data_IF_023142773730
#
_entry.id   IF_023142773730
#
_cell.length_a   1.000
_cell.length_b   1.000
_cell.length_c   1.000
_cell.angle_alpha   90.00
_cell.angle_beta   90.00
_cell.angle_gamma   90.00
#
_symmetry.space_group_name_H-M   'P 1'
#
loop_
_entity.id
_entity.type
_entity.pdbx_description
1 polymer ?
#
# COMPACT_ATOMS: atom_id res chain seq x y z
N UNK A 1 -60.27 -30.22 -55.35
CA UNK A 1 -58.78 -30.99 -55.39
C UNK A 1 -57.40 -29.42 -55.94
N UNK A 2 -57.85 -28.28 -56.37
CA UNK A 2 -57.17 -27.20 -56.95
C UNK A 2 -56.74 -26.25 -55.38
N UNK A 3 -57.94 -26.22 -54.51
CA UNK A 3 -57.51 -25.40 -53.24
C UNK A 3 -56.88 -26.02 -52.35
N UNK A 4 -56.80 -27.21 -52.11
CA UNK A 4 -56.31 -27.64 -51.07
C UNK A 4 -54.65 -27.54 -51.57
N UNK A 5 -54.01 -27.87 -53.12
CA UNK A 5 -52.71 -27.48 -53.61
C UNK A 5 -52.26 -25.97 -53.42
N UNK A 6 -53.44 -24.78 -53.30
CA UNK A 6 -53.20 -23.61 -53.11
C UNK A 6 -53.17 -23.40 -51.88
N UNK A 7 -53.23 -23.68 -50.54
CA UNK A 7 -53.29 -23.70 -49.61
C UNK A 7 -51.67 -24.06 -48.96
N UNK A 8 -51.48 -25.59 -49.90
CA UNK A 8 -49.50 -26.23 -49.48
C UNK A 8 -48.96 -25.13 -49.84
N UNK A 9 -49.02 -24.49 -50.72
CA UNK A 9 -48.31 -23.64 -52.00
C UNK A 9 -47.81 -22.24 -50.79
N UNK A 10 -49.06 -21.63 -50.16
CA UNK A 10 -49.07 -20.74 -49.54
C UNK A 10 -48.01 -21.19 -48.29
N UNK A 11 -48.16 -21.75 -47.36
CA UNK A 11 -48.06 -22.56 -46.42
C UNK A 11 -46.42 -22.81 -46.38
N UNK A 12 -46.09 -23.07 -47.84
CA UNK A 12 -44.68 -23.44 -47.86
C UNK A 12 -43.99 -22.36 -48.17
N UNK A 13 -44.86 -21.37 -49.18
CA UNK A 13 -43.79 -20.25 -49.11
C UNK A 13 -44.07 -19.15 -48.17
N UNK A 14 -44.70 -19.39 -46.81
CA UNK A 14 -44.67 -18.53 -45.48
C UNK A 14 -43.89 -19.10 -44.56
N UNK A 15 -43.50 -20.73 -44.40
CA UNK A 15 -42.52 -21.51 -43.62
C UNK A 15 -41.36 -20.83 -44.41
N UNK A 16 -41.07 -20.88 -45.53
CA UNK A 16 -39.49 -20.50 -46.81
C UNK A 16 -39.04 -19.73 -46.10
N UNK A 17 -39.82 -18.39 -45.83
CA UNK A 17 -39.97 -16.75 -45.68
C UNK A 17 -39.82 -16.69 -44.28
N UNK A 18 -40.21 -17.76 -43.36
CA UNK A 18 -39.77 -17.50 -41.98
C UNK A 18 -38.91 -18.17 -41.86
N UNK A 19 -38.28 -19.43 -42.47
CA UNK A 19 -37.15 -20.08 -42.12
C UNK A 19 -35.88 -18.88 -42.50
N UNK A 20 -36.24 -18.61 -44.05
CA UNK A 20 -35.00 -17.46 -44.44
C UNK A 20 -34.89 -16.31 -43.73
N UNK A 21 -35.89 -15.78 -42.82
CA UNK A 21 -36.00 -14.30 -42.03
C UNK A 21 -34.93 -15.33 -40.83
N UNK A 22 -35.21 -16.28 -40.14
CA UNK A 22 -35.05 -16.89 -38.99
C UNK A 22 -32.79 -17.73 -39.13
N UNK A 23 -32.72 -18.01 -40.46
CA UNK A 23 -31.23 -17.80 -41.17
C UNK A 23 -30.38 -16.52 -41.15
N UNK A 24 -31.25 -15.44 -41.80
CA UNK A 24 -30.85 -14.06 -41.49
C UNK A 24 -30.92 -13.33 -40.33
N UNK A 25 -31.45 -13.54 -38.96
CA UNK A 25 -31.48 -13.36 -37.99
C UNK A 25 -30.05 -13.64 -37.37
N UNK A 26 -29.86 -15.63 -37.48
CA UNK A 26 -28.69 -15.89 -37.04
C UNK A 26 -27.83 -15.80 -37.78
N UNK A 27 -27.53 -14.86 -38.99
CA UNK A 27 -26.15 -14.73 -39.71
C UNK A 27 -26.04 -13.11 -38.97
N UNK A 28 -26.52 -12.48 -38.75
CA UNK A 28 -26.83 -10.93 -38.28
C UNK A 28 -26.27 -11.10 -36.38
N UNK A 29 -26.96 -12.08 -35.74
CA UNK A 29 -26.42 -12.28 -34.72
C UNK A 29 -24.79 -12.76 -34.64
N UNK A 30 -24.68 -13.51 -35.58
CA UNK A 30 -23.36 -14.32 -35.63
C UNK A 30 -22.51 -12.95 -35.95
N UNK A 31 -22.82 -12.11 -37.02
CA UNK A 31 -21.73 -11.04 -37.44
C UNK A 31 -21.41 -9.92 -35.99
N UNK A 32 -23.12 -9.65 -35.20
CA UNK A 32 -22.54 -8.70 -34.36
C UNK A 32 -21.64 -9.24 -32.99
N UNK A 33 -21.31 -10.60 -32.80
CA UNK A 33 -21.00 -11.03 -31.98
C UNK A 33 -19.67 -11.40 -32.10
N UNK A 34 -18.19 -11.04 -33.65
CA UNK A 34 -17.58 -10.70 -34.11
C UNK A 34 -16.94 -9.70 -33.88
N UNK A 35 -17.88 -8.34 -33.91
CA UNK A 35 -17.47 -6.70 -33.32
C UNK A 35 -17.22 -6.96 -32.15
N UNK A 36 -17.25 -7.57 -30.92
CA UNK A 36 -16.85 -7.39 -29.27
C UNK A 36 -15.60 -7.78 -29.29
N UNK A 37 -14.47 -7.75 -29.89
CA UNK A 37 -13.38 -8.24 -29.90
C UNK A 37 -12.38 -6.98 -29.59
N UNK A 38 -12.16 -6.45 -28.22
CA UNK A 38 -11.36 -4.66 -28.17
C UNK A 38 -10.30 -5.47 -27.98
N UNK A 39 -9.02 -4.70 -28.04
CA UNK A 39 -7.68 -5.12 -27.58
C UNK A 39 -7.63 -4.56 -26.54
N UNK A 40 -7.18 -5.94 -25.27
CA UNK A 40 -7.17 -5.83 -23.96
C UNK A 40 -5.37 -4.82 -23.93
N UNK A 41 -6.07 -3.82 -23.13
CA UNK A 41 -4.49 -2.99 -22.98
C UNK A 41 -2.97 -3.77 -22.37
N UNK A 42 -1.95 -4.03 -23.24
CA UNK A 42 -1.31 -4.89 -22.49
C UNK A 42 0.12 -3.81 -22.70
N UNK A 43 0.95 -3.65 -21.28
CA UNK A 43 2.27 -2.74 -21.44
C UNK A 43 2.93 -3.24 -22.35
N UNK A 44 3.10 -3.11 -23.19
CA UNK A 44 4.10 -3.15 -24.17
C UNK A 44 5.79 -3.02 -23.70
N UNK A 45 6.13 -1.88 -22.68
CA UNK A 45 7.45 -2.28 -22.31
C UNK A 45 6.68 -1.08 -21.22
N UNK A 46 8.26 -1.56 -20.06
CA UNK A 46 8.44 -0.33 -18.99
C UNK A 46 9.52 -0.71 -18.85
N UNK A 47 10.22 1.11 -18.79
CA UNK A 47 11.70 1.59 -18.72
C UNK A 47 11.70 2.21 -17.27
N UNK A 48 12.79 1.27 -16.31
CA UNK A 48 13.22 1.93 -15.01
C UNK A 48 14.87 2.00 -15.44
N UNK A 49 15.08 3.15 -14.84
CA UNK A 49 16.81 3.54 -14.62
C UNK A 49 17.06 3.74 -12.96
N UNK A 50 17.94 3.01 -12.33
CA UNK A 50 18.33 3.03 -10.95
C UNK A 50 19.16 4.33 -11.03
N UNK A 51 19.01 5.68 -10.76
CA UNK A 51 19.90 6.92 -10.64
C UNK A 51 20.15 6.70 -9.43
N UNK A 52 21.54 6.37 -9.07
CA UNK A 52 22.29 6.45 -7.96
C UNK A 52 22.32 7.88 -7.61
N UNK A 53 21.76 8.25 -6.19
CA UNK A 53 22.19 9.05 -5.15
C UNK A 53 23.96 9.30 -4.48
N UNK A 54 24.48 9.97 -5.52
CA UNK A 54 25.54 10.20 -4.88
C UNK A 54 26.66 11.85 -5.18
N UNK A 55 27.62 12.00 -4.70
CA UNK A 55 28.33 13.38 -4.84
C UNK A 55 28.07 13.85 -5.70
N UNK A 56 27.70 13.35 -7.39
CA UNK A 56 27.98 14.19 -8.72
C UNK A 56 26.58 15.25 -8.70
N UNK A 57 26.15 14.95 -7.83
CA UNK A 57 24.69 15.95 -7.69
C UNK A 57 24.92 17.24 -7.27
N UNK A 58 25.81 16.90 -6.25
CA UNK A 58 26.16 17.74 -4.76
C UNK A 58 26.72 19.46 -6.08
N UNK A 59 27.40 18.82 -6.74
CA UNK A 59 28.46 20.04 -7.62
C UNK A 59 28.21 21.32 -7.85
N UNK A 60 26.65 21.75 -7.92
CA UNK A 60 25.85 22.54 -8.15
C UNK A 60 24.24 22.80 -7.42
N UNK A 61 24.58 22.90 -6.05
CA UNK A 61 23.50 23.10 -4.95
C UNK A 61 22.65 24.57 -5.44
N UNK A 62 21.18 23.99 -5.46
CA UNK A 62 20.30 24.70 -5.84
C UNK A 62 20.10 25.65 -4.44
N UNK A 63 20.49 27.33 -4.37
CA UNK A 63 20.65 27.83 -3.57
C UNK A 63 19.31 28.67 -2.94
N UNK A 64 18.23 28.41 -3.64
CA UNK A 64 16.98 29.18 -2.93
C UNK A 64 16.31 27.59 -2.16
N UNK A 65 16.55 26.32 -3.07
CA UNK A 65 16.44 25.24 -2.31
C UNK A 65 17.30 24.59 -1.04
N UNK A 66 18.12 24.93 -1.14
CA UNK A 66 18.99 24.67 0.08
C UNK A 66 18.74 25.74 1.45
N UNK A 67 18.70 27.05 1.08
CA UNK A 67 17.98 27.79 2.03
C UNK A 67 16.63 27.51 2.30
N UNK A 68 15.77 27.05 1.47
CA UNK A 68 14.44 26.44 1.84
C UNK A 68 14.40 25.24 2.63
N UNK A 69 15.37 24.31 2.63
CA UNK A 69 15.26 23.26 3.38
C UNK A 69 16.16 23.53 4.67
N UNK A 70 17.39 24.98 4.89
CA UNK A 70 17.90 24.58 6.09
C UNK A 70 16.75 25.59 6.84
N UNK A 71 16.24 26.66 6.47
CA UNK A 71 15.27 27.41 7.66
C UNK A 71 13.92 26.07 8.17
N UNK A 72 13.81 25.02 7.49
CA UNK A 72 13.14 23.73 8.30
C UNK A 72 13.76 23.09 9.05
N UNK A 73 14.96 22.88 8.84
CA UNK A 73 16.20 22.19 9.28
C UNK A 73 16.64 22.74 10.81
N UNK A 74 16.71 24.22 10.73
CA UNK A 74 16.89 24.60 11.70
C UNK A 74 15.97 24.37 12.99
N UNK A 75 15.01 24.63 12.62
CA UNK A 75 13.58 24.26 13.22
C UNK A 75 13.29 23.04 14.08
N UNK A 76 13.51 22.13 13.20
CA UNK A 76 13.40 20.70 13.52
C UNK A 76 14.55 19.91 14.29
N UNK A 77 15.89 20.19 13.58
CA UNK A 77 16.78 19.83 14.85
C UNK A 77 17.14 20.65 16.09
N UNK A 78 16.48 21.53 16.12
CA UNK A 78 16.02 22.36 18.06
C UNK A 78 15.73 20.72 18.90
N UNK A 79 14.50 20.58 17.96
CA UNK A 79 13.49 19.31 18.81
C UNK A 79 14.23 18.01 18.54
N UNK A 80 14.64 17.75 17.82
CA UNK A 80 14.78 16.60 17.45
C UNK A 80 16.50 15.85 18.10
N UNK A 81 17.79 17.51 18.55
CA UNK A 81 18.63 17.27 19.15
C UNK A 81 18.18 17.36 21.17
N UNK A 82 17.16 17.28 21.22
CA UNK A 82 16.55 17.42 22.79
C UNK A 82 16.91 16.12 23.38
N UNK A 83 17.82 16.27 24.63
CA UNK A 83 18.57 14.70 24.74
C UNK A 83 17.69 14.40 26.01
N UNK A 84 16.66 13.41 25.78
CA UNK A 84 15.28 12.98 26.55
C UNK A 84 16.07 11.59 27.56
N UNK A 85 17.04 11.26 27.89
CA UNK A 85 17.18 10.27 28.50
C UNK A 85 18.72 9.89 27.96
N UNK A 86 19.82 8.68 28.60
CA UNK A 86 20.66 7.88 28.54
C UNK A 86 20.56 6.64 28.26
N UNK A 87 21.26 6.03 27.57
CA UNK A 87 21.15 4.41 27.61
C UNK A 87 22.73 4.31 27.80
N UNK A 88 22.64 3.30 28.90
CA UNK A 88 23.57 2.43 29.12
C UNK A 88 24.57 1.74 28.18
N UNK A 89 23.89 1.00 27.23
CA UNK A 89 24.57 0.54 25.96
C UNK A 89 23.99 0.28 24.79
N UNK A 90 23.87 -0.18 23.84
CA UNK A 90 23.18 -0.22 22.68
C UNK A 90 22.31 -1.11 22.72
N UNK A 91 20.83 -1.00 22.08
CA UNK A 91 20.22 -1.95 22.34
C UNK A 91 19.56 -1.82 20.92
N UNK A 92 19.49 -3.59 20.15
CA UNK A 92 19.34 -4.03 18.84
C UNK A 92 18.06 -4.36 19.24
N UNK A 93 17.35 -4.63 17.81
CA UNK A 93 16.01 -5.01 17.74
C UNK A 93 16.57 -6.51 16.27
N UNK A 94 15.98 -7.60 17.31
CA UNK A 94 15.85 -8.68 16.23
C UNK A 94 15.35 -9.67 16.77
N UNK A 95 15.06 -10.73 15.95
CA UNK A 95 13.74 -11.84 16.74
C UNK A 95 15.23 -12.93 17.21
N UNK A 96 14.55 -14.00 18.20
CA UNK A 96 13.21 -14.00 18.71
C UNK A 96 13.33 -13.06 19.37
N UNK A 97 13.91 -12.74 19.80
CA UNK A 97 13.80 -11.16 20.82
C UNK A 97 15.14 -10.18 21.37
N UNK A 98 15.05 -9.12 21.48
CA UNK A 98 16.41 -8.20 22.02
C UNK A 98 15.72 -6.84 22.88
N UNK A 99 16.69 -6.34 23.04
CA UNK A 99 16.69 -5.09 24.11
C UNK A 99 15.64 -4.26 24.14
N UNK A 100 15.66 -3.68 22.73
CA UNK A 100 15.18 -3.09 22.68
C UNK A 100 13.66 -3.47 22.22
N UNK A 101 13.19 -4.34 21.68
CA UNK A 101 11.76 -4.81 22.29
C UNK A 101 10.98 -5.16 22.86
N UNK A 102 12.23 -5.77 24.46
CA UNK A 102 11.78 -5.49 25.56
C UNK A 102 11.40 -4.53 26.16
N UNK A 103 12.35 -3.31 26.15
CA UNK A 103 12.25 -1.99 26.80
C UNK A 103 10.75 -1.61 26.13
N UNK A 104 10.54 -1.76 24.70
CA UNK A 104 8.99 -1.41 24.28
C UNK A 104 8.18 -2.15 24.74
N UNK A 105 7.68 -3.10 24.82
CA UNK A 105 7.16 -3.44 25.78
C UNK A 105 7.01 -3.36 26.71
N UNK A 106 7.79 -3.41 27.46
CA UNK A 106 7.53 -2.62 29.03
C UNK A 106 6.91 -1.40 29.32
N UNK A 107 7.60 -0.48 28.34
CA UNK A 107 6.94 0.89 28.20
C UNK A 107 5.56 1.18 27.87
N UNK A 108 4.86 0.13 27.01
CA UNK A 108 3.83 -0.50 26.48
C UNK A 108 3.05 -1.11 27.52
N UNK A 109 3.13 -1.42 28.34
CA UNK A 109 2.49 -2.50 29.34
C UNK A 109 2.52 -0.86 30.65
N UNK A 110 3.63 -0.61 31.29
CA UNK A 110 3.14 0.75 32.03
C UNK A 110 2.65 1.79 31.71
N UNK A 111 2.33 2.03 30.11
CA UNK A 111 1.24 3.30 29.74
C UNK A 111 0.23 2.70 30.18
N UNK A 112 0.21 1.33 29.52
CA UNK A 112 -1.34 0.74 29.93
C UNK A 112 -1.57 0.45 31.33
N UNK A 113 -1.17 0.42 32.46
CA UNK A 113 -0.98 0.17 33.98
C UNK A 113 -1.85 1.46 34.05
N UNK A 114 -1.35 2.41 33.53
CA UNK A 114 -1.16 3.86 34.29
C UNK A 114 -2.68 4.75 33.54
N UNK A 115 -3.25 3.87 32.54
CA UNK A 115 -4.47 4.96 31.84
C UNK A 115 -5.65 3.26 31.81
N UNK A 116 -5.46 1.93 32.06
CA UNK A 116 -6.26 0.99 32.56
C UNK A 116 -6.70 0.86 34.30
N UNK A 117 -8.14 0.68 34.52
CA UNK A 117 -8.61 0.57 35.62
C UNK A 117 -7.45 -0.63 36.77
N UNK A 118 -7.66 -2.05 35.78
CA UNK A 118 -6.70 -2.97 36.09
C UNK A 118 -5.46 -3.52 35.30
N UNK A 119 -5.27 -2.24 34.77
CA UNK A 119 -3.65 -2.72 34.20
C UNK A 119 -4.26 -3.59 32.71
N UNK A 120 -2.70 -3.90 32.09
CA UNK A 120 -2.73 -4.64 30.88
C UNK A 120 -1.68 -5.94 31.09
N UNK A 121 -2.62 -7.19 30.65
CA UNK A 121 -1.75 -8.57 31.32
C UNK A 121 -0.60 -8.39 30.56
N UNK A 122 -0.93 -8.13 29.26
CA UNK A 122 0.58 -8.76 28.10
C UNK A 122 0.31 -6.93 27.37
N UNK A 123 1.49 -6.59 26.98
CA UNK A 123 1.82 -6.01 25.70
C UNK A 123 3.02 -6.67 24.54
N UNK A 124 2.35 -6.52 23.48
CA UNK A 124 2.55 -6.65 22.03
C UNK A 124 2.81 -6.14 20.83
N UNK A 125 4.05 -6.29 20.50
CA UNK A 125 4.69 -5.57 19.56
C UNK A 125 5.61 -6.42 18.12
N UNK A 126 5.04 -6.01 16.93
CA UNK A 126 6.14 -6.40 15.88
C UNK A 126 7.42 -6.16 15.82
N UNK A 127 8.38 -6.69 15.44
CA UNK A 127 9.38 -6.72 16.11
C UNK A 127 10.26 -5.27 14.73
N UNK A 128 10.06 -5.52 13.98
CA UNK A 128 10.13 -4.62 12.60
C UNK A 128 9.36 -3.44 12.68
N UNK A 129 8.44 -3.18 13.73
CA UNK A 129 7.96 -1.46 14.25
C UNK A 129 9.02 -0.88 14.55
N UNK A 130 10.49 -1.38 14.75
CA UNK A 130 11.49 -0.56 14.87
C UNK A 130 11.88 -0.58 13.37
N UNK A 131 12.47 0.95 13.43
CA UNK A 131 13.59 1.06 12.15
C UNK A 131 14.97 1.47 12.08
N UNK A 132 15.34 1.77 13.78
CA UNK A 132 16.67 1.53 13.90
C UNK A 132 16.96 1.53 15.36
N UNK A 133 18.09 1.29 15.49
CA UNK A 133 18.62 0.65 16.98
C UNK A 133 19.04 1.93 18.30
N UNK A 134 18.63 1.57 18.93
CA UNK A 134 18.28 2.43 20.51
C UNK A 134 20.19 2.61 20.66
N UNK A 135 20.65 4.10 20.16
CA UNK A 135 22.70 4.37 20.89
C UNK A 135 22.97 3.99 22.20
N UNK A 136 24.00 3.65 22.85
CA UNK A 136 24.90 3.92 23.69
C UNK A 136 24.68 5.57 23.97
N UNK A 137 24.42 6.19 25.23
CA UNK A 137 24.77 7.47 25.69
C UNK A 137 23.42 7.84 25.64
N UNK A 138 23.72 9.67 25.30
CA UNK A 138 22.75 10.09 25.45
C UNK A 138 21.49 9.86 24.14
N UNK A 139 20.24 9.65 24.63
CA UNK A 139 18.90 9.63 23.51
C UNK A 139 18.15 10.71 23.33
N UNK A 140 17.97 11.37 22.14
CA UNK A 140 17.80 12.32 21.96
C UNK A 140 15.94 11.90 21.28
N UNK A 141 15.58 13.13 21.28
CA UNK A 141 13.79 12.88 20.43
C UNK A 141 13.82 12.52 18.89
N UNK A 142 14.94 12.69 17.91
CA UNK A 142 15.35 12.64 16.45
C UNK A 142 15.58 10.93 16.96
N UNK A 143 16.40 10.29 18.27
CA UNK A 143 16.42 8.64 18.22
C UNK A 143 15.20 7.92 18.25
N UNK A 144 14.30 8.71 19.13
CA UNK A 144 13.02 8.06 19.07
C UNK A 144 12.14 8.23 17.99
N UNK A 145 12.08 9.05 17.16
CA UNK A 145 11.65 9.37 15.29
C UNK A 145 12.31 8.25 14.61
N UNK A 146 13.71 8.11 14.82
CA UNK A 146 14.62 7.39 14.25
C UNK A 146 14.31 5.42 14.85
N UNK A 147 13.73 5.53 15.36
CA UNK A 147 13.49 3.51 16.22
C UNK A 147 11.95 3.42 15.63
N UNK A 148 10.96 4.28 15.94
CA UNK A 148 9.47 4.85 16.28
C UNK A 148 9.13 5.40 14.98
N UNK A 149 9.63 5.01 13.75
CA UNK A 149 8.92 6.31 12.50
C UNK A 149 7.78 6.48 11.90
N UNK A 150 6.79 5.70 12.80
CA UNK A 150 5.51 5.46 12.53
C UNK A 150 4.25 6.48 12.86
N UNK A 151 5.04 6.97 13.77
CA UNK A 151 3.85 8.24 14.42
C UNK A 151 2.62 6.91 15.33
N UNK A 152 3.08 5.76 15.64
CA UNK A 152 1.64 4.86 16.25
C UNK A 152 1.26 4.99 17.30
N UNK A 153 0.19 4.28 17.70
CA UNK A 153 -0.71 5.31 19.00
C UNK A 153 -0.56 3.66 19.61
N UNK A 154 -0.29 3.54 20.82
CA UNK A 154 -0.58 2.05 21.61
C UNK A 154 -2.25 2.21 21.44
N UNK A 155 -2.51 0.77 21.17
CA UNK A 155 -4.04 0.37 21.65
C UNK A 155 -4.14 -0.56 22.37
N UNK A 156 -5.41 -0.32 23.05
CA UNK A 156 -6.18 -1.59 24.16
C UNK A 156 -6.84 -2.32 23.60
N UNK A 157 -6.50 -3.54 23.86
CA UNK A 157 -7.20 -4.66 23.07
C UNK A 157 -7.98 -5.64 24.30
N UNK A 158 -9.39 -5.78 24.65
CA UNK A 158 -9.97 -7.21 25.03
C UNK A 158 -10.30 -8.50 24.35
N UNK A 159 -10.04 -9.34 24.96
CA UNK A 159 -9.55 -10.66 24.21
C UNK A 159 -11.17 -11.69 24.61
#
# INVERSE_FOLDING_TARGET
MATLKRFQTVYKFILTYFVMKFKSIYLVLTALCLFSCKPAYRIAEMKGSIVEMNDSFDATPHTQMQSLVQSYKVRLDKEMNEVIGTSEQLMDYGRPESLLTNLTSDVMKAYADEHLPDGADVAVMNVHGHRATMPKGPVTIGNLYEIYSFDNTITYLDL
#
